data_IF_806644984095
#
_entry.id   IF_806644984095
#
_cell.length_a   1.000
_cell.length_b   1.000
_cell.length_c   1.000
_cell.angle_alpha   90.00
_cell.angle_beta   90.00
_cell.angle_gamma   90.00
#
_symmetry.space_group_name_H-M   'P 1'
#
loop_
_entity.id
_entity.type
_entity.pdbx_description
1 polymer ?
#
# COMPACT_ATOMS: atom_id res chain seq x y z
N UNK A 1 -22.06 54.29 -26.05
CA UNK A 1 -21.36 54.78 -26.63
C UNK A 1 -20.12 54.37 -25.15
N UNK A 2 -19.26 53.41 -25.17
CA UNK A 2 -18.65 52.43 -24.62
C UNK A 2 -18.11 52.96 -23.28
N UNK A 3 -18.09 51.71 -21.96
CA UNK A 3 -17.52 50.86 -22.25
C UNK A 3 -16.88 50.77 -20.85
N UNK A 4 -16.92 50.30 -19.47
CA UNK A 4 -15.84 49.71 -18.45
C UNK A 4 -16.07 48.49 -18.06
N UNK A 5 -15.24 47.86 -18.85
CA UNK A 5 -14.60 46.29 -17.96
C UNK A 5 -13.55 46.50 -17.39
N UNK A 6 -13.41 46.38 -16.15
CA UNK A 6 -12.07 45.82 -15.74
C UNK A 6 -11.72 44.59 -15.69
N UNK A 7 -10.51 44.20 -16.74
CA UNK A 7 -10.49 43.14 -16.62
C UNK A 7 -9.16 43.05 -16.16
N UNK A 8 -8.90 42.34 -14.53
CA UNK A 8 -7.92 42.11 -13.95
C UNK A 8 -6.89 40.80 -14.29
N UNK A 9 -6.06 40.95 -15.46
CA UNK A 9 -5.37 39.93 -15.54
C UNK A 9 -4.81 39.23 -14.74
N UNK A 10 -5.47 37.88 -14.29
CA UNK A 10 -4.28 37.14 -13.53
C UNK A 10 -3.45 36.39 -14.88
N UNK A 11 -2.02 36.88 -14.18
CA UNK A 11 -0.82 36.48 -15.25
C UNK A 11 -0.81 34.40 -14.66
N UNK A 12 -1.24 33.87 -16.00
CA UNK A 12 -0.97 32.46 -16.70
C UNK A 12 0.68 32.21 -16.01
N UNK A 13 1.26 31.90 -15.18
CA UNK A 13 2.36 31.23 -14.70
C UNK A 13 2.48 29.84 -15.90
N UNK A 14 2.19 29.91 -17.20
CA UNK A 14 2.95 29.34 -18.05
C UNK A 14 4.57 28.16 -17.45
N UNK A 15 4.48 27.54 -16.55
CA UNK A 15 5.37 26.60 -15.94
C UNK A 15 5.77 25.87 -17.15
N UNK A 16 6.52 26.41 -18.15
CA UNK A 16 7.58 25.35 -19.52
C UNK A 16 7.72 24.52 -18.32
N UNK A 17 7.75 23.00 -18.10
CA UNK A 17 8.24 21.99 -17.50
C UNK A 17 8.85 21.75 -18.56
N UNK A 18 10.40 21.62 -18.27
CA UNK A 18 11.87 21.47 -19.38
C UNK A 18 11.35 19.76 -18.82
N UNK A 19 10.79 19.12 -19.42
CA UNK A 19 11.12 17.52 -19.32
C UNK A 19 12.60 16.93 -19.64
N UNK A 20 13.34 17.01 -18.67
CA UNK A 20 14.83 16.74 -18.37
C UNK A 20 14.47 14.98 -18.24
N UNK A 21 13.82 14.02 -19.38
CA UNK A 21 14.22 12.88 -19.50
C UNK A 21 15.02 11.98 -18.75
N UNK A 22 15.16 11.40 -17.55
CA UNK A 22 16.03 10.66 -17.40
C UNK A 22 15.49 9.13 -16.51
N UNK A 23 14.46 9.11 -16.86
CA UNK A 23 13.66 8.02 -16.00
C UNK A 23 12.43 7.44 -17.35
N UNK A 24 12.66 6.41 -18.17
CA UNK A 24 11.79 6.07 -18.63
C UNK A 24 12.05 4.27 -18.65
N UNK A 25 11.13 4.03 -18.05
CA UNK A 25 10.18 2.74 -18.48
C UNK A 25 9.72 3.33 -19.79
N UNK A 26 9.49 3.22 -20.65
CA UNK A 26 8.95 3.14 -21.86
C UNK A 26 7.52 2.91 -21.42
N UNK A 27 6.69 3.90 -20.94
CA UNK A 27 5.31 3.34 -20.63
C UNK A 27 4.41 3.26 -21.68
N UNK A 28 4.79 3.83 -22.93
CA UNK A 28 4.05 4.00 -24.02
C UNK A 28 3.75 2.57 -24.41
N UNK A 29 4.58 1.74 -23.85
CA UNK A 29 4.62 0.28 -24.41
C UNK A 29 3.63 -0.85 -23.47
N UNK A 30 2.89 0.22 -22.03
CA UNK A 30 2.20 -0.81 -21.34
C UNK A 30 0.88 -1.21 -22.04
N UNK A 31 0.32 -2.46 -21.38
CA UNK A 31 -0.29 -3.33 -22.50
C UNK A 31 -2.47 -2.48 -22.13
N UNK A 32 -2.07 -1.36 -21.30
CA UNK A 32 -3.64 -0.91 -21.16
C UNK A 32 -3.28 0.17 -20.73
N UNK A 33 -4.05 0.91 -20.65
CA UNK A 33 -4.24 2.61 -20.46
C UNK A 33 -4.26 2.84 -18.90
N UNK A 34 -4.57 1.61 -17.88
CA UNK A 34 -4.86 1.78 -16.52
C UNK A 34 -3.29 1.30 -16.22
N UNK A 35 -2.32 0.57 -16.96
CA UNK A 35 -0.91 0.45 -16.72
C UNK A 35 0.14 1.81 -16.88
N UNK A 36 -0.31 2.25 -18.31
CA UNK A 36 0.01 3.40 -18.83
C UNK A 36 0.22 4.45 -17.76
N UNK A 37 -1.15 4.77 -17.11
CA UNK A 37 -1.07 6.00 -16.15
C UNK A 37 -0.14 5.15 -14.86
N UNK A 38 -0.54 4.19 -14.28
CA UNK A 38 0.30 3.53 -13.03
C UNK A 38 1.82 3.74 -13.09
N UNK A 39 2.34 3.48 -14.21
CA UNK A 39 4.00 3.11 -14.98
C UNK A 39 4.30 4.87 -15.36
N UNK A 40 3.38 6.23 -14.84
CA UNK A 40 3.71 7.51 -15.39
C UNK A 40 4.00 7.70 -13.85
N UNK A 41 2.97 7.53 -12.73
CA UNK A 41 2.74 7.97 -11.34
C UNK A 41 3.84 7.19 -10.78
N UNK A 42 4.58 5.76 -11.28
CA UNK A 42 5.62 5.27 -10.44
C UNK A 42 6.70 5.75 -10.80
N UNK A 43 6.92 5.73 -12.49
CA UNK A 43 8.15 6.34 -13.01
C UNK A 43 8.64 8.18 -12.57
N UNK A 44 7.18 8.87 -11.97
CA UNK A 44 7.72 9.93 -11.69
C UNK A 44 7.93 9.71 -9.76
N UNK A 45 7.46 8.98 -9.27
CA UNK A 45 7.85 8.57 -7.94
C UNK A 45 9.48 8.24 -7.84
N UNK A 46 10.11 7.41 -8.94
CA UNK A 46 11.15 6.76 -8.85
C UNK A 46 12.25 7.99 -9.26
N UNK A 47 12.02 8.84 -9.76
CA UNK A 47 12.59 10.07 -10.48
C UNK A 47 12.79 10.83 -9.30
N UNK A 48 11.93 11.00 -8.16
CA UNK A 48 12.17 12.17 -7.13
C UNK A 48 13.05 11.44 -5.48
N UNK A 49 12.20 10.53 -5.96
CA UNK A 49 13.12 8.99 -4.50
C UNK A 49 14.25 8.85 -4.79
N UNK A 50 15.10 9.15 -5.54
CA UNK A 50 16.21 8.97 -6.15
C UNK A 50 17.25 10.32 -5.71
N UNK A 51 16.08 11.46 -5.70
CA UNK A 51 16.90 12.46 -4.74
C UNK A 51 16.79 12.69 -3.29
N UNK A 52 16.30 11.84 -2.96
CA UNK A 52 15.83 11.44 -1.07
C UNK A 52 17.18 10.82 -0.68
N UNK A 53 18.12 11.11 0.23
CA UNK A 53 18.76 10.65 0.86
C UNK A 53 18.69 9.21 1.74
N UNK A 54 18.87 8.04 1.30
CA UNK A 54 18.66 7.15 1.77
C UNK A 54 20.03 6.62 3.60
N UNK A 55 19.24 6.27 4.37
CA UNK A 55 19.75 5.72 5.32
C UNK A 55 19.87 4.19 5.34
N UNK A 56 21.19 3.46 5.67
CA UNK A 56 21.52 2.57 6.00
C UNK A 56 21.47 2.25 7.32
N UNK A 57 21.03 1.18 7.77
CA UNK A 57 21.58 0.70 9.38
C UNK A 57 22.65 1.03 10.01
N UNK A 58 23.07 1.52 10.76
CA UNK A 58 24.70 1.79 11.53
C UNK A 58 24.81 0.77 12.11
N UNK A 59 25.66 0.09 12.62
CA UNK A 59 26.05 -1.09 13.33
C UNK A 59 25.68 -0.85 14.89
N UNK A 60 25.70 0.42 15.43
CA UNK A 60 25.29 0.52 16.15
C UNK A 60 23.46 0.62 16.72
N UNK A 61 22.55 0.16 15.78
CA UNK A 61 21.34 0.10 15.83
C UNK A 61 21.20 -1.25 15.55
N UNK A 62 21.80 -2.09 15.93
CA UNK A 62 21.86 -3.57 15.94
C UNK A 62 20.45 -4.83 15.91
N UNK A 63 20.17 -5.39 15.37
CA UNK A 63 19.00 -6.17 15.67
C UNK A 63 19.32 -6.97 16.41
N UNK A 64 17.98 -6.80 17.70
CA UNK A 64 18.00 -8.09 18.38
C UNK A 64 17.84 -9.57 17.91
N UNK A 65 19.26 -10.71 18.37
CA UNK A 65 19.30 -11.97 17.91
C UNK A 65 17.70 -12.33 17.99
N UNK A 66 17.79 -13.23 17.50
CA UNK A 66 16.68 -14.54 17.94
C UNK A 66 17.55 -15.38 18.41
N UNK A 67 17.24 -15.54 19.89
CA UNK A 67 17.46 -16.90 20.67
C UNK A 67 17.48 -16.52 22.18
N UNK A 68 16.42 -17.65 22.58
CA UNK A 68 16.21 -18.01 24.11
C UNK A 68 15.05 -17.03 24.68
N UNK A 69 14.16 -17.71 25.34
CA UNK A 69 13.27 -16.99 26.20
C UNK A 69 14.09 -16.11 27.78
N UNK A 70 14.05 -14.95 27.42
CA UNK A 70 14.34 -14.19 28.85
C UNK A 70 13.30 -12.82 28.62
N UNK A 71 12.84 -12.30 29.71
CA UNK A 71 11.70 -11.33 30.01
C UNK A 71 13.34 -9.95 29.55
N UNK A 72 12.93 -9.07 29.35
CA UNK A 72 12.84 -7.04 29.24
C UNK A 72 14.25 -7.22 28.44
N UNK A 73 14.32 -6.31 27.29
CA UNK A 73 14.65 -4.69 27.39
C UNK A 73 13.92 -4.17 26.78
N UNK A 74 13.31 -2.97 28.13
CA UNK A 74 12.53 -1.79 26.97
C UNK A 74 13.74 -0.58 27.15
N UNK A 75 12.80 0.10 26.18
CA UNK A 75 13.88 1.47 26.03
C UNK A 75 13.50 1.88 24.85
N UNK A 76 12.71 2.80 24.10
CA UNK A 76 11.61 3.70 24.93
C UNK A 76 10.47 2.84 24.49
N UNK A 77 9.18 3.14 25.45
CA UNK A 77 8.12 2.51 24.99
C UNK A 77 7.55 3.25 23.89
N UNK A 78 7.06 2.11 22.55
CA UNK A 78 6.43 3.12 21.36
C UNK A 78 5.54 3.91 22.05
N UNK A 79 5.63 5.12 21.52
CA UNK A 79 5.15 6.73 22.11
C UNK A 79 3.47 6.34 21.27
N UNK A 80 3.32 5.59 20.80
CA UNK A 80 1.67 5.50 19.57
C UNK A 80 2.01 4.01 18.62
N UNK A 81 0.90 4.05 18.71
CA UNK A 81 0.44 2.36 17.94
C UNK A 81 1.52 2.48 16.64
N UNK A 82 2.05 3.08 16.05
CA UNK A 82 3.10 3.11 14.63
C UNK A 82 4.26 3.20 15.07
N UNK A 83 4.55 2.89 15.86
CA UNK A 83 5.82 2.27 16.89
C UNK A 83 6.20 0.63 17.06
N UNK A 84 4.78 0.24 17.17
CA UNK A 84 4.57 -1.38 17.12
C UNK A 84 4.58 -1.67 16.09
N UNK A 85 5.54 -3.13 16.46
CA UNK A 85 5.54 -4.22 14.98
C UNK A 85 4.52 -4.79 15.08
N UNK A 86 4.51 -5.27 16.31
CA UNK A 86 3.24 -6.36 17.05
C UNK A 86 2.59 -6.23 18.28
N UNK A 87 1.25 -6.74 18.46
CA UNK A 87 1.03 -6.21 19.72
C UNK A 87 1.55 -7.64 20.67
N UNK A 88 2.49 -7.41 21.08
CA UNK A 88 3.63 -8.71 21.71
C UNK A 88 2.43 -8.76 23.21
N UNK A 89 2.40 -9.94 23.11
CA UNK A 89 1.61 -10.75 24.17
C UNK A 89 1.46 -12.32 24.02
N UNK A 90 2.03 -13.12 24.77
CA UNK A 90 1.68 -14.37 24.82
C UNK A 90 0.77 -14.72 25.72
N UNK A 91 0.34 -14.26 26.35
CA UNK A 91 -1.36 -14.97 27.22
C UNK A 91 -2.03 -13.77 27.97
N UNK A 92 -2.55 -12.55 26.40
CA UNK A 92 -3.36 -11.54 26.85
C UNK A 92 -4.38 -11.96 26.70
N UNK A 93 -5.50 -11.59 28.04
CA UNK A 93 -7.02 -11.93 27.93
C UNK A 93 -6.96 -10.33 28.08
N UNK A 94 -8.00 -10.35 26.97
CA UNK A 94 -8.87 -9.10 26.89
C UNK A 94 -9.81 -8.80 27.69
N UNK A 95 -10.71 -7.05 28.43
CA UNK A 95 -11.14 -7.00 29.41
C UNK A 95 -12.49 -8.09 29.39
N UNK A 96 -12.72 -8.69 28.00
CA UNK A 96 -13.97 -9.75 27.92
C UNK A 96 -13.93 -11.12 28.08
N UNK A 97 -12.70 -11.23 28.81
CA UNK A 97 -12.27 -12.75 29.10
C UNK A 97 -11.38 -13.59 27.86
N UNK A 98 -11.56 -12.92 26.69
CA UNK A 98 -10.89 -13.69 25.94
C UNK A 98 -9.79 -13.53 25.47
N UNK A 99 -9.01 -14.81 25.11
CA UNK A 99 -7.26 -14.64 24.37
C UNK A 99 -7.06 -13.25 23.47
N UNK A 100 -6.07 -12.97 23.30
CA UNK A 100 -5.73 -12.33 21.89
C UNK A 100 -5.03 -13.45 21.26
N UNK A 101 -5.49 -13.45 19.57
CA UNK A 101 -5.38 -14.28 18.78
C UNK A 101 -4.45 -13.82 17.64
N UNK A 102 -4.17 -14.66 16.93
CA UNK A 102 -3.04 -13.76 15.77
C UNK A 102 -5.07 -13.58 15.08
N UNK A 103 -4.67 -12.20 13.89
CA UNK A 103 -5.79 -11.74 12.94
C UNK A 103 -5.90 -12.54 12.08
N UNK A 104 -7.07 -13.34 11.23
CA UNK A 104 -7.31 -14.07 9.97
C UNK A 104 -8.04 -12.94 9.66
N UNK A 105 -6.89 -12.35 8.43
CA UNK A 105 -7.79 -11.72 6.90
C UNK A 105 -8.47 -12.40 6.57
N UNK A 106 -9.65 -11.93 5.69
CA UNK A 106 -10.66 -12.71 5.06
C UNK A 106 -11.85 -11.88 4.18
N UNK A 107 -11.65 -12.38 3.03
CA UNK A 107 -12.25 -11.47 1.66
C UNK A 107 -13.61 -10.76 2.42
N UNK A 108 -13.47 -9.37 1.57
CA UNK A 108 -14.50 -8.80 2.25
C UNK A 108 -16.09 -8.54 2.56
N UNK A 109 -16.02 -9.14 1.81
CA UNK A 109 -17.75 -9.74 1.28
C UNK A 109 -18.33 -11.07 2.24
N UNK A 110 -17.55 -11.30 2.67
CA UNK A 110 -17.37 -12.78 3.35
C UNK A 110 -17.34 -12.57 4.72
N UNK A 111 -17.22 -11.35 5.64
CA UNK A 111 -17.21 -11.31 6.86
C UNK A 111 -18.78 -11.31 7.42
N UNK A 112 -18.70 -11.78 8.33
CA UNK A 112 -20.48 -11.81 8.85
C UNK A 112 -21.00 -10.18 9.76
N UNK A 113 -21.70 -10.28 9.40
CA UNK A 113 -22.62 -8.95 10.10
C UNK A 113 -21.73 -7.91 11.13
N UNK A 114 -21.63 -9.07 12.01
CA UNK A 114 -20.37 -8.64 13.04
C UNK A 114 -19.28 -8.17 13.50
N UNK A 115 -18.83 -9.24 12.60
CA UNK A 115 -17.11 -9.35 11.91
C UNK A 115 -17.05 -7.49 11.26
N UNK A 116 -18.29 -7.31 10.05
CA UNK A 116 -18.00 -6.11 9.01
C UNK A 116 -18.77 -4.79 10.16
N UNK A 117 -19.64 -4.76 11.18
CA UNK A 117 -19.87 -3.74 11.59
C UNK A 117 -18.60 -3.56 12.91
N UNK A 118 -17.66 -4.26 13.19
CA UNK A 118 -16.58 -3.77 14.12
C UNK A 118 -15.66 -3.50 13.01
N UNK A 119 -15.21 -4.06 12.13
CA UNK A 119 -13.83 -3.42 11.30
C UNK A 119 -14.74 -2.12 10.62
N UNK A 120 -16.22 -1.46 10.31
CA UNK A 120 -16.66 -0.33 9.60
C UNK A 120 -16.31 0.59 11.28
N UNK A 121 -16.72 0.04 12.22
CA UNK A 121 -16.80 0.72 13.98
C UNK A 121 -15.03 1.15 13.97
N UNK A 122 -14.42 0.45 14.04
CA UNK A 122 -12.91 0.42 14.13
C UNK A 122 -12.05 1.21 12.86
N UNK A 123 -13.12 1.84 11.69
CA UNK A 123 -11.77 2.56 10.75
C UNK A 123 -12.51 4.08 11.18
N UNK A 124 -13.80 3.77 11.37
CA UNK A 124 -14.45 5.13 11.56
C UNK A 124 -13.56 5.72 13.00
N UNK A 125 -13.14 5.20 14.17
CA UNK A 125 -12.81 5.13 15.17
C UNK A 125 -11.46 5.60 14.94
N UNK A 126 -10.42 4.83 14.03
CA UNK A 126 -9.00 5.38 13.48
C UNK A 126 -9.27 6.50 12.59
N UNK A 127 -10.34 6.89 11.85
CA UNK A 127 -10.37 7.95 11.22
C UNK A 127 -10.23 9.09 12.12
N UNK A 128 -11.58 9.03 13.04
CA UNK A 128 -11.66 10.00 13.75
C UNK A 128 -10.62 10.53 15.20
N UNK A 129 -10.55 9.59 15.60
CA UNK A 129 -8.66 9.71 16.50
C UNK A 129 -7.68 10.41 15.55
N UNK A 130 -7.65 10.40 14.16
CA UNK A 130 -6.67 11.30 13.19
C UNK A 130 -5.85 9.81 12.91
N UNK A 131 -5.70 8.50 13.68
CA UNK A 131 -5.06 7.14 13.28
C UNK A 131 -4.59 7.20 11.45
N UNK A 132 -5.87 7.03 11.03
CA UNK A 132 -6.24 6.60 9.68
C UNK A 132 -5.37 7.82 8.39
N UNK A 133 -5.39 8.87 9.01
CA UNK A 133 -5.17 10.27 8.33
C UNK A 133 -3.24 10.29 8.50
N UNK A 134 -2.89 10.05 9.71
CA UNK A 134 -1.69 9.53 9.83
C UNK A 134 -0.84 8.68 9.02
N UNK A 135 -0.98 7.99 8.74
CA UNK A 135 -1.21 6.43 8.27
C UNK A 135 -1.53 6.85 6.65
N UNK A 136 -2.22 7.11 6.27
CA UNK A 136 -2.39 7.44 4.53
C UNK A 136 -1.56 8.32 4.60
N UNK A 137 -1.28 9.71 4.90
CA UNK A 137 0.11 10.54 4.89
C UNK A 137 1.04 9.95 4.51
N UNK A 138 1.60 8.81 5.40
CA UNK A 138 2.91 8.54 5.04
C UNK A 138 3.14 7.93 3.57
N UNK A 139 1.98 7.09 3.25
CA UNK A 139 1.83 6.53 1.99
C UNK A 139 1.89 7.54 0.87
N UNK A 140 1.52 9.09 1.17
CA UNK A 140 1.44 9.69 0.04
C UNK A 140 2.18 10.69 -0.59
N UNK A 141 3.54 10.19 0.60
CA UNK A 141 4.71 11.34 0.64
C UNK A 141 5.95 10.77 -0.27
N UNK A 142 6.47 10.72 -1.30
CA UNK A 142 7.70 10.28 -1.92
C UNK A 142 9.10 10.62 -0.90
N UNK A 143 9.32 12.17 -0.39
CA UNK A 143 10.05 12.37 0.54
C UNK A 143 10.26 11.28 1.85
N UNK A 144 9.15 11.32 2.11
CA UNK A 144 8.91 10.30 3.82
C UNK A 144 8.98 8.92 3.57
N UNK A 145 8.42 8.44 2.20
CA UNK A 145 8.83 6.91 1.96
C UNK A 145 8.68 6.97 0.22
N UNK A 146 10.40 6.98 0.32
CA UNK A 146 11.04 6.77 -1.13
C UNK A 146 11.01 5.03 -1.57
N UNK A 147 10.82 4.16 -0.94
CA UNK A 147 10.60 3.16 -1.18
C UNK A 147 9.46 2.13 -1.30
N UNK A 148 7.65 3.39 -1.05
CA UNK A 148 6.71 2.56 -1.29
C UNK A 148 6.52 2.29 -2.52
N UNK A 149 6.99 2.81 -3.28
CA UNK A 149 6.76 2.63 -5.22
C UNK A 149 8.26 2.53 -6.16
N UNK A 150 8.00 1.59 -7.10
CA UNK A 150 8.95 1.68 -7.95
C UNK A 150 9.73 0.81 -8.15
N UNK A 151 9.87 -0.26 -7.20
CA UNK A 151 11.02 -1.52 -6.95
C UNK A 151 10.62 -2.53 -6.00
N UNK A 152 11.45 -2.84 -5.91
CA UNK A 152 11.48 -3.96 -4.87
C UNK A 152 11.30 -4.00 -3.58
N UNK A 153 11.35 -2.55 -3.11
CA UNK A 153 10.57 -2.49 -1.44
C UNK A 153 9.35 -2.84 -1.83
N UNK A 154 8.29 -2.75 -2.24
CA UNK A 154 7.02 -2.18 -2.86
C UNK A 154 6.33 -3.15 -1.56
N UNK A 155 6.58 -4.46 -2.09
CA UNK A 155 5.85 -5.29 -1.51
C UNK A 155 5.89 -5.41 0.34
N UNK A 156 7.35 -5.14 0.94
CA UNK A 156 7.83 -5.20 2.14
C UNK A 156 7.27 -4.24 3.27
N UNK A 157 7.27 -3.13 1.94
CA UNK A 157 6.92 -1.71 2.94
C UNK A 157 5.38 -1.83 2.95
N UNK A 158 4.60 -2.04 2.28
CA UNK A 158 2.86 -2.00 1.93
C UNK A 158 2.50 -3.09 3.05
N UNK A 159 3.60 -4.47 3.24
CA UNK A 159 3.12 -5.65 4.27
C UNK A 159 3.27 -4.74 5.52
N UNK A 160 4.54 -3.71 5.73
CA UNK A 160 4.43 -3.14 7.07
C UNK A 160 2.95 -1.87 7.32
N UNK A 161 3.09 -1.21 5.91
CA UNK A 161 1.94 0.00 6.28
C UNK A 161 0.92 -0.80 6.80
N UNK A 162 -0.28 -1.68 5.94
CA UNK A 162 -1.02 -2.39 6.58
C UNK A 162 -0.79 -3.48 7.59
N UNK A 163 -0.06 -3.39 8.29
CA UNK A 163 0.50 -4.28 9.48
C UNK A 163 0.12 -3.09 10.57
N UNK A 164 0.27 -1.96 10.36
CA UNK A 164 0.44 -0.64 11.25
C UNK A 164 -0.83 -0.72 11.52
N UNK A 165 -1.83 -0.20 10.25
CA UNK A 165 -3.20 -0.21 10.20
C UNK A 165 -4.09 -1.29 11.14
N UNK A 166 -3.64 -2.60 11.05
CA UNK A 166 -4.10 -3.70 11.22
C UNK A 166 -4.13 -3.60 12.97
N UNK A 167 -2.63 -2.97 13.19
CA UNK A 167 -2.74 -2.70 15.08
C UNK A 167 -3.53 -1.91 15.18
N UNK A 168 -3.29 -0.72 14.27
CA UNK A 168 -4.55 0.56 15.05
C UNK A 168 -6.12 -0.15 15.26
N UNK A 169 -6.56 -0.64 14.12
CA UNK A 169 -7.94 -1.45 14.43
C UNK A 169 -7.74 -2.27 15.47
N UNK A 170 -6.93 -3.16 15.42
CA UNK A 170 -7.15 -4.10 17.01
C UNK A 170 -6.41 -3.48 18.29
N UNK A 171 -6.52 -1.85 18.84
CA UNK A 171 -6.18 -1.10 19.76
C UNK A 171 -8.09 -1.10 20.10
N UNK A 172 -8.87 -0.99 18.67
CA UNK A 172 -9.96 -0.56 19.01
C UNK A 172 -11.07 -1.56 18.97
N UNK A 173 -10.75 -2.80 18.35
CA UNK A 173 -11.51 -4.02 18.64
C UNK A 173 -10.20 -5.09 18.68
N UNK A 174 -9.91 -5.62 19.38
CA UNK A 174 -8.46 -6.82 19.38
C UNK A 174 -8.99 -7.63 18.64
N UNK A 175 -10.64 -8.32 18.25
CA UNK A 175 -11.01 -9.15 17.60
C UNK A 175 -10.84 -8.91 15.95
N UNK A 176 -11.01 -7.63 15.95
CA UNK A 176 -10.80 -7.33 14.34
C UNK A 176 -9.85 -7.44 13.73
N UNK A 177 -9.66 -7.98 12.07
CA UNK A 177 -8.40 -8.05 11.11
C UNK A 177 -8.77 -7.44 10.10
N UNK A 178 -7.71 -6.90 9.47
CA UNK A 178 -8.28 -6.07 7.87
C UNK A 178 -8.05 -7.27 6.89
N UNK A 179 -9.83 -6.98 6.24
CA UNK A 179 -9.94 -7.67 5.63
C UNK A 179 -9.12 -7.76 4.40
N UNK A 180 -9.28 -8.58 3.30
CA UNK A 180 -8.83 -8.38 1.95
C UNK A 180 -9.70 -8.05 0.70
N UNK A 181 -9.88 -7.39 -0.73
CA UNK A 181 -10.59 -7.34 -1.29
C UNK A 181 -10.50 -8.24 -3.08
N UNK A 182 -10.94 -9.37 -2.86
CA UNK A 182 -10.37 -9.86 -3.79
C UNK A 182 -11.27 -8.96 -5.14
N UNK A 183 -10.46 -8.41 -5.96
CA UNK A 183 -10.81 -7.75 -6.88
C UNK A 183 -11.14 -8.70 -8.64
N UNK A 184 -10.93 -9.62 -8.21
CA UNK A 184 -10.71 -10.98 -9.37
C UNK A 184 -12.33 -10.83 -9.56
N UNK A 185 -13.11 -10.94 -8.48
CA UNK A 185 -14.62 -11.55 -7.90
C UNK A 185 -15.19 -9.88 -9.33
N UNK A 186 -14.56 -8.60 -8.97
CA UNK A 186 -15.24 -7.46 -9.97
C UNK A 186 -15.31 -7.52 -11.48
N UNK A 187 -13.70 -8.28 -11.38
CA UNK A 187 -13.30 -8.01 -13.12
C UNK A 187 -13.94 -9.43 -13.66
N UNK A 188 -14.48 -10.55 -13.28
CA UNK A 188 -15.56 -11.33 -14.17
C UNK A 188 -16.50 -10.63 -14.39
N UNK A 189 -17.12 -9.91 -13.54
CA UNK A 189 -18.58 -9.06 -14.34
C UNK A 189 -18.61 -8.78 -15.59
N UNK A 190 -20.01 -8.65 -16.20
CA UNK A 190 -19.44 -7.88 -17.34
C UNK A 190 -19.35 -6.24 -17.22
N UNK A 191 -20.14 -6.07 -16.13
CA UNK A 191 -19.49 -4.58 -15.57
C UNK A 191 -19.37 -4.38 -14.21
N UNK A 192 -18.05 -4.30 -13.49
CA UNK A 192 -17.53 -3.99 -12.35
C UNK A 192 -18.40 -3.33 -11.42
N UNK A 193 -19.43 -2.35 -11.77
CA UNK A 193 -20.00 -1.23 -10.75
C UNK A 193 -21.41 -1.86 -10.71
N UNK A 194 -21.71 -3.40 -11.12
CA UNK A 194 -22.66 -4.12 -10.74
C UNK A 194 -21.70 -4.80 -9.38
N UNK A 195 -21.13 -4.84 -8.81
CA UNK A 195 -20.94 -5.81 -7.49
C UNK A 195 -21.43 -5.13 -6.60
N UNK A 196 -22.04 -6.20 -5.52
CA UNK A 196 -22.48 -6.17 -4.34
C UNK A 196 -20.85 -4.85 -3.71
N UNK A 197 -19.73 -5.02 -4.00
CA UNK A 197 -18.82 -4.31 -3.28
C UNK A 197 -19.51 -2.79 -3.12
N UNK A 198 -20.21 -2.78 -3.92
CA UNK A 198 -20.69 -0.95 -4.04
C UNK A 198 -22.01 -0.56 -3.36
N UNK A 199 -22.51 -1.93 -2.92
CA UNK A 199 -23.74 -1.79 -1.91
C UNK A 199 -23.88 -0.37 -1.08
N UNK A 200 -25.16 -0.35 0.08
CA UNK A 200 -24.76 0.56 1.19
C UNK A 200 -24.26 0.04 2.10
N UNK A 201 -24.33 -1.35 2.82
CA UNK A 201 -23.80 -2.56 3.04
C UNK A 201 -22.14 -2.04 3.21
N UNK A 202 -21.55 -1.87 1.84
CA UNK A 202 -20.19 -2.36 2.17
C UNK A 202 -19.16 -0.70 1.60
N UNK A 203 -18.62 -0.67 0.16
CA UNK A 203 -18.21 0.82 -0.23
C UNK A 203 -18.74 1.35 -0.74
N UNK A 204 -20.28 1.16 -0.60
CA UNK A 204 -21.06 2.45 -1.43
C UNK A 204 -20.77 2.93 -2.76
N UNK A 205 -21.98 3.40 -3.22
CA UNK A 205 -21.85 4.25 -4.74
C UNK A 205 -21.49 5.84 -4.85
N UNK A 206 -21.22 5.99 -6.09
CA UNK A 206 -20.64 7.44 -5.86
C UNK A 206 -21.77 8.69 -6.49
N UNK A 207 -21.64 9.88 -6.43
CA UNK A 207 -22.31 10.85 -7.39
C UNK A 207 -21.66 11.06 -8.72
N UNK A 208 -22.39 11.81 -9.41
CA UNK A 208 -21.73 12.66 -10.78
C UNK A 208 -20.52 13.34 -10.57
N UNK A 209 -20.16 14.18 -9.47
CA UNK A 209 -19.16 14.61 -9.38
C UNK A 209 -17.88 13.71 -8.36
N UNK A 210 -18.12 11.85 -8.33
CA UNK A 210 -17.34 10.97 -8.49
C UNK A 210 -17.52 10.86 -6.83
N UNK A 211 -17.84 12.48 -5.84
CA UNK A 211 -17.93 11.57 -4.03
C UNK A 211 -18.31 11.11 -3.48
N UNK A 212 -18.13 10.03 -2.82
CA UNK A 212 -19.17 8.55 -2.24
C UNK A 212 -20.09 9.11 -1.28
N UNK A 213 -20.86 9.19 -1.37
CA UNK A 213 -21.84 9.90 -0.58
C UNK A 213 -23.18 8.72 0.12
N UNK A 214 -22.31 7.44 0.38
CA UNK A 214 -23.40 6.17 0.06
C UNK A 214 -21.98 5.30 1.00
N UNK A 215 -22.73 3.99 1.59
CA UNK A 215 -21.87 2.77 1.67
C UNK A 215 -21.81 3.08 3.84
N UNK A 216 -20.59 2.45 4.12
CA UNK A 216 -20.25 2.20 4.97
C UNK A 216 -19.11 3.47 5.44
N UNK A 217 -18.44 4.07 3.98
CA UNK A 217 -17.50 4.83 4.04
C UNK A 217 -18.29 5.93 3.65
N UNK A 218 -19.66 6.22 3.32
CA UNK A 218 -20.15 8.04 3.82
C UNK A 218 -19.56 8.82 4.09
N UNK A 219 -19.10 10.01 3.35
CA UNK A 219 -18.81 11.67 3.28
C UNK A 219 -17.17 11.60 4.40
N UNK A 220 -16.51 10.29 3.90
CA UNK A 220 -15.40 9.85 4.45
C UNK A 220 -14.17 10.79 3.56
N UNK A 221 -14.17 12.19 4.49
CA UNK A 221 -13.28 13.00 3.92
C UNK A 221 -11.65 12.60 3.75
N UNK A 222 -11.33 13.12 2.53
CA UNK A 222 -9.99 13.07 2.17
C UNK A 222 -9.01 13.53 3.22
N UNK A 223 -7.69 12.80 3.44
CA UNK A 223 -6.56 13.29 4.18
C UNK A 223 -6.29 14.35 4.38
N UNK A 224 -6.34 15.59 3.46
CA UNK A 224 -7.08 17.27 3.42
C UNK A 224 -7.65 17.73 4.58
N UNK A 225 -8.53 16.75 4.79
CA UNK A 225 -9.78 17.22 5.75
C UNK A 225 -11.10 17.95 4.96
N UNK A 226 -10.15 18.37 3.54
CA UNK A 226 -11.51 19.73 2.97
C UNK A 226 -12.60 18.75 2.04
N UNK A 227 -12.46 17.62 1.70
CA UNK A 227 -13.71 17.19 0.53
C UNK A 227 -13.14 15.82 1.39
N UNK A 228 -14.50 15.13 0.71
CA UNK A 228 -15.35 13.55 0.33
C UNK A 228 -14.10 13.07 -0.72
N UNK A 229 -13.81 12.10 -0.58
CA UNK A 229 -12.93 11.04 -1.42
C UNK A 229 -13.79 10.59 -2.69
N UNK A 230 -13.50 10.35 -4.03
CA UNK A 230 -13.72 10.11 -5.04
C UNK A 230 -13.79 9.13 -5.89
N UNK A 231 -14.31 8.51 -6.15
CA UNK A 231 -14.33 7.16 -7.17
C UNK A 231 -14.91 7.48 -8.81
N UNK A 232 -14.46 6.66 -9.64
CA UNK A 232 -14.89 7.02 -10.84
C UNK A 232 -15.03 5.28 -11.51
N UNK A 233 -15.72 4.42 -10.37
CA UNK A 233 -15.60 2.96 -10.13
C UNK A 233 -16.63 2.21 -11.91
N UNK A 234 -15.29 1.24 -12.74
CA UNK A 234 -15.71 1.02 -13.79
C UNK A 234 -15.02 1.98 -15.11
N UNK A 235 -14.45 3.23 -14.93
CA UNK A 235 -14.16 4.16 -15.85
C UNK A 235 -12.78 4.12 -16.07
N UNK A 236 -12.11 3.85 -14.56
CA UNK A 236 -10.08 4.22 -14.69
C UNK A 236 -10.11 2.55 -14.19
N UNK A 237 -8.79 2.41 -14.77
CA UNK A 237 -8.04 1.34 -13.46
C UNK A 237 -8.08 0.02 -13.73
N UNK A 238 -7.50 -0.71 -13.16
CA UNK A 238 -7.51 -2.05 -13.78
C UNK A 238 -7.76 -3.24 -12.62
N UNK A 239 -8.87 -4.08 -12.92
CA UNK A 239 -8.95 -4.63 -11.54
C UNK A 239 -7.72 -6.36 -11.64
N UNK A 240 -7.46 -6.85 -10.61
CA UNK A 240 -6.84 -7.80 -11.21
C UNK A 240 -7.69 -9.14 -11.77
N UNK A 241 -6.67 -10.07 -12.78
CA UNK A 241 -7.41 -10.85 -13.63
C UNK A 241 -6.67 -12.16 -12.64
N UNK A 242 -7.47 -13.05 -13.12
CA UNK A 242 -6.76 -14.77 -12.98
C UNK A 242 -5.45 -14.85 -13.42
N UNK A 243 -5.21 -14.18 -14.82
CA UNK A 243 -3.83 -14.42 -15.46
C UNK A 243 -2.86 -13.61 -14.94
N UNK A 244 -3.09 -12.17 -14.59
CA UNK A 244 -2.16 -11.95 -13.77
C UNK A 244 -1.33 -12.56 -12.50
N UNK A 245 -2.67 -13.19 -12.23
CA UNK A 245 -2.22 -13.98 -10.70
C UNK A 245 -1.69 -14.70 -10.53
N UNK A 246 -1.81 -15.56 -11.82
CA UNK A 246 -1.68 -17.09 -12.32
C UNK A 246 -0.37 -16.70 -12.23
N UNK A 247 0.42 -15.81 -13.01
CA UNK A 247 1.46 -15.02 -13.59
C UNK A 247 2.45 -15.16 -12.19
N UNK A 248 2.19 -14.20 -11.55
CA UNK A 248 2.58 -13.91 -10.06
C UNK A 248 3.06 -15.49 -9.29
N UNK A 249 2.35 -16.12 -9.41
CA UNK A 249 2.36 -17.29 -8.00
C UNK A 249 2.40 -18.38 -9.23
N UNK A 250 2.70 -17.87 -10.65
CA UNK A 250 3.68 -18.76 -11.32
C UNK A 250 4.83 -19.47 -11.02
N UNK A 251 5.80 -17.71 -11.61
CA UNK A 251 7.14 -17.94 -11.73
C UNK A 251 7.41 -18.66 -10.11
N UNK A 252 9.01 -19.35 -10.23
CA UNK A 252 10.23 -19.00 -9.18
C UNK A 252 11.20 -18.44 -9.18
N UNK A 253 11.41 -17.53 -10.46
CA UNK A 253 12.06 -15.77 -9.79
C UNK A 253 11.49 -14.87 -9.32
N UNK A 254 12.13 -14.94 -8.22
CA UNK A 254 11.81 -14.18 -6.93
C UNK A 254 12.20 -12.56 -7.38
N UNK A 255 12.90 -12.38 -8.60
CA UNK A 255 13.20 -10.78 -9.21
C UNK A 255 11.90 -10.58 -10.44
N UNK A 256 10.98 -11.02 -10.26
CA UNK A 256 10.33 -10.84 -11.10
C UNK A 256 8.97 -10.58 -10.03
N UNK A 257 8.86 -11.17 -9.21
CA UNK A 257 7.73 -10.98 -8.35
C UNK A 257 8.21 -9.42 -7.24
N UNK A 258 9.20 -9.70 -6.72
CA UNK A 258 10.17 -8.10 -6.33
C UNK A 258 10.38 -7.45 -7.39
N UNK A 259 10.04 -7.11 -8.95
CA UNK A 259 10.29 -5.97 -9.95
C UNK A 259 10.93 -5.17 -9.48
N UNK A 260 11.92 -4.65 -10.36
CA UNK A 260 12.04 -3.17 -10.50
C UNK A 260 10.74 -2.33 -11.59
N UNK A 261 9.72 -1.81 -11.05
CA UNK A 261 9.29 -1.32 -11.84
C UNK A 261 9.32 -0.22 -12.40
N UNK A 262 9.83 0.84 -12.06
CA UNK A 262 10.58 2.26 -13.25
C UNK A 262 12.12 1.92 -13.17
N UNK A 263 12.58 1.13 -13.90
CA UNK A 263 13.43 1.07 -14.24
C UNK A 263 14.15 2.27 -15.35
N UNK A 264 15.53 2.65 -14.47
CA UNK A 264 16.15 3.43 -15.88
C UNK A 264 16.99 2.44 -17.44
N UNK A 265 17.16 3.19 -17.86
CA UNK A 265 18.15 3.23 -19.17
C UNK A 265 19.38 2.46 -18.90
N UNK A 266 19.39 1.26 -19.16
CA UNK A 266 20.57 0.58 -18.91
C UNK A 266 20.79 -0.37 -17.86
N UNK A 267 19.22 -0.43 -17.48
CA UNK A 267 18.87 -1.83 -16.16
C UNK A 267 18.72 -3.01 -17.04
N UNK A 268 19.43 -3.87 -16.76
CA UNK A 268 19.33 -5.33 -17.34
C UNK A 268 18.16 -5.76 -16.62
N UNK A 269 17.12 -5.19 -16.13
CA UNK A 269 15.68 -6.33 -16.14
C UNK A 269 15.10 -4.85 -16.54
N UNK A 270 14.11 -5.32 -17.58
CA UNK A 270 12.85 -4.57 -17.90
C UNK A 270 11.86 -4.08 -17.06
N UNK A 271 11.23 -3.01 -17.16
CA UNK A 271 9.40 -3.45 -16.72
C UNK A 271 9.17 -4.58 -16.67
N UNK A 272 8.47 -5.24 -15.48
CA UNK A 272 7.80 -6.35 -15.01
C UNK A 272 5.99 -5.89 -15.03
N UNK A 273 5.53 -5.87 -16.36
CA UNK A 273 3.64 -5.27 -16.34
C UNK A 273 3.25 -6.07 -15.58
N UNK A 274 3.91 -7.50 -15.54
CA UNK A 274 2.88 -8.89 -14.47
C UNK A 274 2.96 -8.05 -13.02
N UNK A 275 3.97 -7.02 -12.40
CA UNK A 275 4.33 -6.84 -11.39
C UNK A 275 2.71 -6.36 -10.44
N UNK A 276 2.42 -6.93 -9.19
CA UNK A 276 1.55 -7.05 -8.72
C UNK A 276 1.26 -5.37 -8.39
N UNK A 277 2.19 -3.91 -8.33
CA UNK A 277 2.48 -2.66 -8.24
C UNK A 277 1.24 -2.13 -9.48
N UNK A 278 1.19 -2.65 -10.51
CA UNK A 278 0.77 -1.85 -11.66
C UNK A 278 -1.03 -2.28 -11.65
N UNK A 279 -1.40 -2.76 -10.81
CA UNK A 279 -3.42 -3.10 -10.26
C UNK A 279 -3.58 -2.40 -9.53
N UNK A 280 -4.69 -1.32 -9.56
CA UNK A 280 -4.91 -0.70 -7.93
C UNK A 280 -6.13 0.05 -8.36
N UNK A 281 -7.14 -0.43 -9.16
CA UNK A 281 -8.10 -0.39 -9.76
C UNK A 281 -8.40 1.36 -9.58
N UNK A 282 -9.04 2.04 -9.50
CA UNK A 282 -9.63 2.77 -9.17
C UNK A 282 -8.57 4.05 -8.23
N UNK A 283 -7.92 3.05 -7.72
CA UNK A 283 -6.68 4.20 -6.75
C UNK A 283 -5.58 4.22 -7.42
N UNK A 284 -5.31 4.40 -9.33
CA UNK A 284 -4.21 4.77 -9.80
C UNK A 284 -3.26 6.25 -9.39
N UNK A 285 -3.71 7.27 -8.49
CA UNK A 285 -2.97 8.09 -7.84
C UNK A 285 -2.21 7.92 -7.08
N UNK A 286 -1.06 7.63 -6.88
CA UNK A 286 -0.10 7.21 -5.44
C UNK A 286 -0.27 7.99 -4.43
N UNK A 287 -0.21 9.35 -4.89
CA UNK A 287 -0.23 10.03 -3.86
C UNK A 287 -1.55 10.71 -3.14
N UNK A 288 -2.60 10.23 -3.57
CA UNK A 288 -3.95 10.66 -3.26
C UNK A 288 -4.80 8.68 -3.40
N UNK A 289 -4.41 8.00 -3.65
CA UNK A 289 -4.74 6.53 -3.28
C UNK A 289 -5.39 6.32 -1.77
N UNK A 290 -4.84 6.52 -0.83
CA UNK A 290 -4.98 6.18 0.77
C UNK A 290 -6.45 7.48 1.07
N UNK A 291 -6.80 8.25 0.30
CA UNK A 291 -8.05 8.97 1.01
C UNK A 291 -9.21 7.76 0.66
N UNK A 292 -8.92 6.78 -0.31
CA UNK A 292 -9.93 5.90 -0.07
C UNK A 292 -9.92 4.71 0.90
N UNK A 293 -10.55 4.18 1.86
CA UNK A 293 -10.57 3.08 2.89
C UNK A 293 -9.63 1.87 2.34
N UNK A 294 -10.59 1.63 0.84
CA UNK A 294 -10.65 0.36 0.18
C UNK A 294 -8.81 0.41 -0.48
N UNK A 295 -8.13 0.90 -0.46
CA UNK A 295 -7.11 0.73 -0.20
C UNK A 295 -6.11 0.25 0.92
N UNK A 296 -6.48 0.16 1.89
CA UNK A 296 -5.87 -1.12 2.37
C UNK A 296 -6.44 -2.33 2.45
N UNK A 297 -7.57 -2.69 2.15
CA UNK A 297 -8.53 -4.02 1.68
C UNK A 297 -7.66 -4.30 0.29
N UNK A 298 -7.59 -3.42 -0.70
CA UNK A 298 -6.63 -4.19 -1.68
C UNK A 298 -5.07 -4.20 -1.32
N UNK A 299 -4.55 -3.49 -1.07
CA UNK A 299 -2.61 -3.93 -0.51
C UNK A 299 -2.69 -5.38 0.43
N UNK A 300 -3.95 -6.05 1.09
CA UNK A 300 -4.09 -7.15 2.08
C UNK A 300 -4.30 -8.31 0.84
N UNK A 301 -4.91 -7.74 -0.13
CA UNK A 301 -5.02 -8.62 -1.66
C UNK A 301 -3.70 -8.87 -2.43
N UNK A 302 -3.35 -7.73 -2.41
CA UNK A 302 -1.32 -7.80 -2.70
C UNK A 302 -0.75 -8.53 -1.97
N UNK A 303 -0.96 -8.61 -0.38
CA UNK A 303 -0.08 -9.13 0.53
C UNK A 303 -0.06 -11.00 0.71
N UNK A 304 -1.88 -10.68 0.02
CA UNK A 304 -2.29 -12.06 0.14
C UNK A 304 -1.44 -12.95 -1.22
N UNK A 305 -1.77 -12.47 -2.10
CA UNK A 305 -0.95 -13.26 -3.17
C UNK A 305 0.52 -13.17 -3.12
N UNK A 306 0.92 -12.45 -2.47
CA UNK A 306 2.72 -12.02 -2.45
C UNK A 306 3.09 -13.78 -1.63
N UNK A 307 2.41 -13.60 0.02
CA UNK A 307 2.34 -14.95 0.70
C UNK A 307 2.17 -16.18 -0.21
N UNK A 308 1.04 -16.03 -1.07
CA UNK A 308 0.72 -17.53 -1.66
C UNK A 308 1.99 -18.04 -2.50
N UNK A 309 2.38 -16.74 -3.15
CA UNK A 309 3.84 -17.04 -3.98
C UNK A 309 4.66 -17.81 -2.63
N UNK A 310 4.56 -17.02 -1.63
CA UNK A 310 6.64 -17.78 -0.74
C UNK A 310 5.66 -18.83 -0.15
N UNK A 311 4.33 -18.88 -0.20
CA UNK A 311 4.05 -20.44 0.54
C UNK A 311 4.67 -21.10 -0.26
N UNK A 312 3.81 -21.12 -1.69
CA UNK A 312 4.66 -22.19 -2.75
C UNK A 312 5.60 -22.66 -3.42
N UNK A 313 6.62 -21.31 -3.47
CA UNK A 313 7.59 -21.00 -4.04
C UNK A 313 9.06 -20.96 -3.05
N UNK A 314 9.03 -20.88 -1.87
CA UNK A 314 10.52 -20.72 -1.24
C UNK A 314 9.95 -21.78 0.16
N UNK A 315 11.26 -22.09 0.19
CA UNK A 315 11.10 -22.73 1.77
C UNK A 315 10.94 -21.02 3.25
N UNK A 316 11.04 -21.81 4.26
CA UNK A 316 11.51 -20.65 5.33
C UNK A 316 12.56 -20.20 5.16
N UNK A 317 13.93 -20.73 4.82
CA UNK A 317 14.36 -19.68 4.78
C UNK A 317 15.20 -18.80 3.90
N UNK A 318 14.72 -19.17 2.37
CA UNK A 318 14.69 -18.03 1.25
C UNK A 318 13.54 -17.26 1.38
N UNK A 319 12.64 -17.43 1.77
CA UNK A 319 11.33 -16.28 2.52
C UNK A 319 12.37 -15.05 3.08
N UNK A 320 13.12 -15.26 4.27
CA UNK A 320 14.02 -14.11 4.66
C UNK A 320 14.69 -13.43 4.08
N UNK A 321 15.17 -14.16 2.67
CA UNK A 321 16.63 -14.11 2.54
C UNK A 321 16.93 -13.80 0.89
N UNK A 322 16.08 -14.13 0.37
CA UNK A 322 15.35 -13.23 -0.97
C UNK A 322 15.33 -12.36 -1.38
N UNK A 323 16.11 -11.39 -1.67
CA UNK A 323 15.59 -9.79 -2.75
C UNK A 323 16.35 -9.57 -3.43
N UNK A 324 16.52 -8.61 -4.27
CA UNK A 324 17.01 -8.57 -5.56
C UNK A 324 18.46 -7.91 -5.10
N UNK A 325 19.17 -7.98 -5.90
CA UNK A 325 21.01 -7.29 -5.87
C UNK A 325 20.84 -6.01 -5.76
N UNK A 326 20.71 -4.82 -5.13
CA UNK A 326 21.31 -3.53 -5.15
C UNK A 326 21.66 -3.29 -6.37
N UNK A 327 20.85 -2.24 -7.60
CA UNK A 327 21.84 -1.78 -8.66
C UNK A 327 20.63 -0.18 -8.64
N UNK A 328 21.68 0.54 -8.95
CA UNK A 328 21.20 2.44 -8.46
C UNK A 328 20.38 2.09 -10.56
N UNK A 329 20.89 1.36 -10.90
CA UNK A 329 20.01 1.98 -12.61
C UNK A 329 18.75 1.40 -12.59
N UNK A 330 18.67 0.21 -11.54
CA UNK A 330 17.14 -0.18 -11.80
C UNK A 330 16.50 0.58 -10.65
N UNK A 331 16.81 1.00 -9.81
CA UNK A 331 16.14 1.33 -8.65
C UNK A 331 16.68 2.17 -7.79
N UNK A 332 16.18 3.14 -7.39
CA UNK A 332 16.47 4.09 -6.43
C UNK A 332 16.89 3.25 -4.78
N UNK A 333 17.67 4.22 -4.28
CA UNK A 333 18.57 3.91 -3.37
C UNK A 333 18.32 3.04 -1.61
N UNK A 334 16.24 3.84 -1.75
CA UNK A 334 15.66 3.52 -1.05
C UNK A 334 15.21 1.86 -1.05
N UNK A 335 15.25 1.40 -2.27
CA UNK A 335 14.98 0.06 -2.48
C UNK A 335 16.08 -1.16 -1.86
N UNK A 336 17.09 -0.53 -1.79
CA UNK A 336 18.07 -1.49 -1.21
C UNK A 336 17.86 -2.57 -0.38
N UNK A 337 18.32 -3.32 0.02
CA UNK A 337 17.93 -4.46 1.02
C UNK A 337 18.41 -3.94 2.38
N UNK A 338 18.99 -3.13 2.83
CA UNK A 338 19.73 -2.91 3.98
C UNK A 338 19.47 -1.39 4.47
N UNK A 339 18.92 -0.64 3.27
CA UNK A 339 18.31 0.91 3.32
C UNK A 339 17.48 0.80 4.38
N UNK A 340 17.03 1.71 5.04
CA UNK A 340 16.59 1.75 6.19
C UNK A 340 14.67 1.96 5.04
N UNK A 341 13.88 1.26 5.95
CA UNK A 341 12.30 0.80 5.23
C UNK A 341 11.43 2.05 5.68
N UNK A 342 11.72 3.59 5.36
CA UNK A 342 11.31 4.84 5.41
C UNK A 342 9.92 4.74 5.10
N UNK A 343 9.33 5.40 6.38
CA UNK A 343 9.85 6.21 7.69
C UNK A 343 9.70 4.82 9.41
N UNK A 344 9.77 3.51 8.74
CA UNK A 344 9.29 2.47 9.59
C UNK A 344 11.13 2.13 10.36
N UNK A 345 11.76 3.15 10.68
CA UNK A 345 13.00 3.25 11.14
C UNK A 345 12.69 2.47 12.75
N UNK A 346 14.03 1.42 12.95
CA UNK A 346 15.04 0.72 12.59
C UNK A 346 14.97 -0.25 11.57
N UNK A 347 14.12 -0.57 10.94
CA UNK A 347 13.55 -1.17 10.20
C UNK A 347 14.27 -1.08 8.77
N UNK A 348 14.76 -2.34 7.89
CA UNK A 348 15.42 -2.19 7.15
C UNK A 348 13.97 -2.95 5.82
N UNK A 349 14.39 -2.40 4.43
CA UNK A 349 14.05 -3.37 3.36
C UNK A 349 13.91 -5.04 3.34
N UNK A 350 14.71 -5.79 4.02
CA UNK A 350 14.74 -7.21 4.30
C UNK A 350 13.59 -7.67 5.11
N UNK A 351 14.21 -6.81 6.86
CA UNK A 351 12.83 -6.94 7.71
C UNK A 351 11.21 -7.00 7.36
N UNK A 352 11.01 -6.58 6.10
CA UNK A 352 9.67 -6.63 5.42
C UNK A 352 9.41 -8.22 4.90
N UNK A 353 10.75 -9.04 4.86
CA UNK A 353 10.60 -10.45 4.53
C UNK A 353 10.42 -11.06 5.88
N UNK A 354 10.21 -11.01 7.04
CA UNK A 354 10.18 -11.95 8.08
C UNK A 354 9.28 -12.76 7.99
N UNK A 355 8.84 -14.11 8.49
CA UNK A 355 7.82 -15.11 8.40
C UNK A 355 7.30 -14.74 9.34
N UNK A 356 7.29 -13.42 10.47
CA UNK A 356 6.79 -13.25 11.54
C UNK A 356 5.18 -12.52 11.15
N UNK A 357 5.04 -11.90 10.06
CA UNK A 357 4.11 -11.20 9.50
C UNK A 357 2.79 -11.91 9.33
N UNK A 358 2.95 -13.14 8.67
CA UNK A 358 2.23 -14.48 8.31
C UNK A 358 2.02 -15.93 8.79
N UNK A 359 2.75 -15.73 10.00
CA UNK A 359 3.38 -17.27 10.40
C UNK A 359 1.96 -18.24 11.29
#
# INVERSE_FOLDING_TARGET
>A
MFGVFELCSIGMLLIISSRTTNAQANCTSAPTEAIQIMCQEITQWAMISRNVPSKTRTHEESPIPTGLFGQQSVGPAARNAYECMDIACSNCVLASGRRLRRATRKEYRVLTDDERQRYHAAMWTIKRNGDYDALSRIHSQFFTSPGAHSGPAFLPWHRELIKRLEIALRRVDPSVALPYWDSTLDERLPNPRDSSLWSDELMGTHGADGAVRTGAFRNWLAVDGRRVFKRSIGRVGNLMTDREIATVVGTSDYRQVLASTAPQRGCRYPANWAALEYVHGDMLVTTSSTNDPLFFNHHSMIDLIWEMWRVSRQTRTQREKQYPSDNSLCNSRAHFANTIMAPFSPMVNLDGLSNQYTG
#
